data_IF_762324642417
#
_entry.id   IF_762324642417
#
_cell.length_a   1.000
_cell.length_b   1.000
_cell.length_c   1.000
_cell.angle_alpha   90.00
_cell.angle_beta   90.00
_cell.angle_gamma   90.00
#
_symmetry.space_group_name_H-M   'P 1'
#
loop_
_entity.id
_entity.type
_entity.pdbx_description
1 polymer ?
#
# COMPACT_ATOMS: atom_id res chain seq x y z
N UNK A 1 -43.22 -57.08 -27.50
CA UNK A 1 -44.43 -57.12 -28.40
C UNK A 1 -45.77 -56.09 -27.85
N UNK A 2 -46.00 -55.87 -29.27
CA UNK A 2 -47.28 -54.84 -29.50
C UNK A 2 -48.42 -54.80 -28.73
N UNK A 3 -49.23 -53.80 -28.16
CA UNK A 3 -50.39 -53.21 -28.99
C UNK A 3 -50.63 -51.87 -28.19
N UNK A 4 -50.91 -50.72 -28.59
CA UNK A 4 -51.77 -49.93 -29.88
C UNK A 4 -52.79 -49.81 -28.87
N UNK A 5 -53.28 -48.42 -28.87
CA UNK A 5 -54.61 -48.11 -29.35
C UNK A 5 -55.15 -47.07 -28.12
N UNK A 6 -55.75 -45.65 -28.18
CA UNK A 6 -56.69 -45.20 -28.53
C UNK A 6 -57.89 -45.27 -27.68
N UNK A 7 -58.64 -44.34 -27.58
CA UNK A 7 -58.91 -43.14 -27.84
C UNK A 7 -60.03 -42.18 -27.29
N UNK A 8 -60.43 -41.04 -26.94
CA UNK A 8 -61.65 -40.34 -26.93
C UNK A 8 -62.50 -40.28 -26.34
N UNK A 9 -62.88 -38.96 -25.48
CA UNK A 9 -64.27 -38.01 -25.59
C UNK A 9 -65.33 -38.87 -25.17
N UNK A 10 -65.52 -37.83 -24.28
CA UNK A 10 -66.87 -37.01 -23.70
C UNK A 10 -68.58 -37.94 -24.25
N UNK A 11 -69.07 -38.36 -23.09
CA UNK A 11 -70.38 -37.66 -22.69
C UNK A 11 -71.24 -37.20 -21.58
N UNK A 12 -71.70 -36.49 -21.31
CA UNK A 12 -72.93 -36.36 -20.76
C UNK A 12 -72.77 -36.57 -18.92
N UNK A 13 -72.59 -35.85 -18.46
CA UNK A 13 -73.58 -36.05 -17.19
C UNK A 13 -75.18 -35.35 -17.31
N UNK A 14 -75.90 -36.28 -17.97
CA UNK A 14 -77.18 -35.86 -17.47
C UNK A 14 -77.80 -35.64 -15.96
N UNK A 15 -78.18 -34.43 -15.47
CA UNK A 15 -78.61 -34.05 -14.46
C UNK A 15 -79.86 -35.16 -14.56
N UNK A 16 -80.55 -36.03 -13.66
CA UNK A 16 -81.57 -36.68 -13.81
C UNK A 16 -81.77 -35.68 -12.31
N UNK A 17 -83.41 -35.13 -12.50
CA UNK A 17 -84.39 -34.46 -11.08
C UNK A 17 -85.02 -35.63 -11.01
N UNK A 18 -84.58 -36.67 -10.10
CA UNK A 18 -85.88 -37.48 -9.77
C UNK A 18 -86.23 -36.40 -8.24
N UNK A 19 -88.39 -36.27 -8.42
CA UNK A 19 -88.40 -35.85 -8.07
C UNK A 19 -89.33 -36.92 -7.21
N UNK A 20 -89.27 -37.63 -5.72
CA UNK A 20 -89.82 -38.29 -5.14
C UNK A 20 -90.30 -37.28 -3.83
N UNK A 21 -91.48 -37.43 -3.76
CA UNK A 21 -92.56 -37.13 -2.62
C UNK A 21 -92.11 -38.13 -1.72
N UNK A 22 -91.62 -37.44 -0.24
CA UNK A 22 -91.74 -38.65 0.15
C UNK A 22 -90.85 -37.36 1.49
N UNK A 23 -92.01 -36.99 2.72
CA UNK A 23 -91.40 -36.41 4.11
C UNK A 23 -89.69 -36.41 4.20
N UNK A 24 -89.42 -35.79 4.85
CA UNK A 24 -87.78 -36.13 5.84
C UNK A 24 -87.22 -35.24 4.89
N UNK A 25 -86.91 -33.63 6.20
CA UNK A 25 -86.03 -32.88 5.68
C UNK A 25 -84.75 -33.11 6.45
N UNK A 26 -83.67 -33.98 5.68
CA UNK A 26 -82.66 -34.09 6.07
C UNK A 26 -81.93 -32.96 6.01
N UNK A 27 -82.03 -32.19 6.88
CA UNK A 27 -80.88 -31.05 7.07
C UNK A 27 -79.72 -31.39 7.01
N UNK A 28 -79.28 -31.14 6.32
CA UNK A 28 -77.56 -30.72 5.90
C UNK A 28 -76.98 -29.17 7.35
N UNK A 29 -76.28 -30.02 8.27
CA UNK A 29 -75.71 -29.21 9.07
C UNK A 29 -75.37 -27.64 8.47
N UNK A 30 -75.84 -26.90 9.03
CA UNK A 30 -75.46 -25.63 8.55
C UNK A 30 -73.91 -25.37 8.99
N UNK A 31 -73.58 -25.54 10.24
CA UNK A 31 -72.01 -25.54 10.78
C UNK A 31 -71.17 -26.08 10.30
N UNK A 32 -71.53 -26.98 9.10
CA UNK A 32 -69.88 -27.54 8.40
C UNK A 32 -69.91 -26.60 7.13
N UNK A 33 -70.38 -25.37 6.95
CA UNK A 33 -69.95 -24.35 6.16
C UNK A 33 -69.31 -23.69 6.93
N UNK A 34 -69.39 -22.67 8.18
CA UNK A 34 -68.34 -22.38 8.66
C UNK A 34 -66.93 -22.95 9.21
N UNK A 35 -67.09 -24.23 9.40
CA UNK A 35 -65.92 -25.27 9.71
C UNK A 35 -65.17 -24.91 8.81
N UNK A 36 -65.60 -24.74 7.14
CA UNK A 36 -65.03 -25.52 6.35
C UNK A 36 -63.72 -23.90 5.59
N UNK A 37 -64.92 -22.77 6.31
CA UNK A 37 -64.36 -21.54 5.79
C UNK A 37 -63.49 -21.61 6.79
N UNK A 38 -63.25 -21.36 8.23
CA UNK A 38 -62.66 -20.88 9.15
C UNK A 38 -61.27 -21.82 8.74
N UNK A 39 -61.09 -23.59 8.37
CA UNK A 39 -60.18 -24.16 7.47
C UNK A 39 -59.59 -23.46 6.02
N UNK A 40 -60.42 -23.29 5.54
CA UNK A 40 -59.91 -21.92 4.11
C UNK A 40 -59.06 -21.37 4.85
N UNK A 41 -59.67 -19.89 5.42
CA UNK A 41 -59.18 -19.21 5.94
C UNK A 41 -57.65 -19.50 7.06
N UNK A 42 -58.03 -20.44 8.11
CA UNK A 42 -56.68 -20.51 8.43
C UNK A 42 -55.66 -21.20 7.25
N UNK A 43 -55.72 -21.74 6.23
CA UNK A 43 -55.00 -22.12 5.14
C UNK A 43 -54.23 -21.44 4.35
N UNK A 44 -55.38 -20.37 4.14
CA UNK A 44 -54.71 -19.20 3.57
C UNK A 44 -53.74 -18.10 4.21
N UNK A 45 -53.95 -18.34 5.24
CA UNK A 45 -53.32 -17.40 6.11
C UNK A 45 -51.76 -17.90 6.26
N UNK A 46 -51.93 -19.31 6.61
CA UNK A 46 -50.35 -20.48 6.34
C UNK A 46 -49.96 -20.42 5.13
N UNK A 47 -50.70 -20.07 4.15
CA UNK A 47 -49.71 -20.40 2.83
C UNK A 47 -49.29 -18.78 2.27
N UNK A 48 -49.80 -17.94 2.89
CA UNK A 48 -49.44 -16.05 3.05
C UNK A 48 -48.28 -16.15 3.76
N UNK A 49 -48.03 -16.53 5.36
CA UNK A 49 -47.03 -16.78 5.73
C UNK A 49 -45.83 -17.54 5.46
N UNK A 50 -45.99 -18.58 4.35
CA UNK A 50 -44.95 -19.35 3.67
C UNK A 50 -44.41 -18.70 2.44
N UNK A 51 -45.74 -17.90 2.18
CA UNK A 51 -44.92 -17.35 0.65
C UNK A 51 -44.07 -16.00 0.98
N UNK A 52 -44.15 -15.38 2.58
CA UNK A 52 -43.07 -14.29 2.64
C UNK A 52 -42.58 -14.67 3.33
N UNK A 53 -42.48 -15.77 3.76
CA UNK A 53 -40.69 -16.67 4.35
C UNK A 53 -39.94 -17.24 3.29
N UNK A 54 -40.53 -17.41 2.14
CA UNK A 54 -40.01 -17.91 0.73
C UNK A 54 -39.06 -17.09 0.21
N UNK A 55 -39.81 -15.64 0.32
CA UNK A 55 -39.06 -14.33 -0.25
C UNK A 55 -38.56 -14.11 0.92
N UNK A 56 -38.29 -14.02 2.11
CA UNK A 56 -37.39 -13.66 2.94
C UNK A 56 -35.84 -14.22 2.58
N UNK A 57 -36.09 -15.99 2.23
CA UNK A 57 -35.11 -17.01 2.60
C UNK A 57 -34.74 -16.42 1.33
N UNK A 58 -35.03 -15.98 0.08
CA UNK A 58 -34.62 -15.95 -1.21
C UNK A 58 -34.00 -14.79 -1.23
N UNK A 59 -34.09 -13.55 -0.46
CA UNK A 59 -33.53 -12.38 -0.55
C UNK A 59 -32.10 -12.52 0.39
N UNK A 60 -32.69 -13.17 1.26
CA UNK A 60 -31.24 -13.56 2.38
C UNK A 60 -30.37 -14.45 1.44
N UNK A 61 -30.80 -15.23 0.79
CA UNK A 61 -29.93 -16.28 0.20
C UNK A 61 -28.99 -15.50 -0.91
N UNK A 62 -29.71 -14.16 -1.66
CA UNK A 62 -29.22 -13.23 -2.88
C UNK A 62 -27.85 -12.25 -2.26
N UNK A 63 -28.21 -12.27 -0.55
CA UNK A 63 -27.69 -10.96 -0.54
C UNK A 63 -26.13 -11.57 0.65
N UNK A 64 -26.11 -13.36 0.86
CA UNK A 64 -25.20 -13.93 0.86
C UNK A 64 -24.19 -14.53 -0.05
N UNK A 65 -25.01 -14.25 -1.10
CA UNK A 65 -23.89 -14.69 -2.44
C UNK A 65 -23.48 -14.03 -3.29
N UNK A 66 -24.04 -12.63 -2.92
CA UNK A 66 -23.59 -11.08 -3.16
C UNK A 66 -22.24 -10.92 -2.15
N UNK A 67 -22.34 -11.09 -0.86
CA UNK A 67 -21.20 -10.97 0.33
C UNK A 67 -20.36 -12.11 -0.43
N UNK A 68 -20.08 -13.14 -0.80
CA UNK A 68 -19.39 -14.37 -1.31
C UNK A 68 -19.00 -13.76 -2.41
N UNK A 69 -19.18 -13.26 -3.70
CA UNK A 69 -18.62 -12.79 -4.66
C UNK A 69 -18.16 -11.90 -4.56
N UNK A 70 -18.45 -10.60 -3.86
CA UNK A 70 -17.34 -9.25 -3.02
C UNK A 70 -16.22 -9.85 -2.07
N UNK A 71 -16.12 -11.02 -1.85
CA UNK A 71 -15.18 -11.54 -0.63
C UNK A 71 -14.50 -12.14 -1.54
N UNK A 72 -14.93 -13.31 -2.74
CA UNK A 72 -13.62 -13.75 -3.66
C UNK A 72 -13.18 -12.77 -4.39
N UNK A 73 -13.69 -11.32 -4.66
CA UNK A 73 -12.95 -10.17 -5.20
C UNK A 73 -11.72 -9.91 -4.18
N UNK A 74 -12.17 -9.40 -3.06
CA UNK A 74 -11.06 -9.13 -2.32
C UNK A 74 -10.16 -10.00 -1.92
N UNK A 75 -10.04 -11.32 -1.74
CA UNK A 75 -9.37 -12.50 -1.57
C UNK A 75 -8.73 -12.86 -3.04
N UNK A 76 -9.45 -12.57 -4.38
CA UNK A 76 -8.96 -12.81 -5.46
C UNK A 76 -7.10 -12.58 -5.56
N UNK A 77 -6.25 -12.50 -6.76
CA UNK A 77 -5.12 -12.00 -6.67
C UNK A 77 -4.79 -10.46 -7.02
N UNK A 78 -5.20 -9.90 -5.35
CA UNK A 78 -4.49 -8.52 -5.52
C UNK A 78 -2.61 -8.81 -5.58
N UNK A 79 -2.69 -7.92 -6.03
CA UNK A 79 -1.09 -7.62 -6.11
C UNK A 79 -0.69 -8.10 -5.83
N UNK A 80 -0.76 -8.04 -4.53
CA UNK A 80 0.58 -7.97 -3.25
C UNK A 80 1.73 -9.34 -3.31
N UNK A 81 1.30 -10.31 -4.10
CA UNK A 81 2.50 -11.26 -4.75
C UNK A 81 3.36 -10.74 -5.96
N UNK A 82 3.24 -9.65 -6.55
CA UNK A 82 3.89 -9.19 -7.45
C UNK A 82 5.48 -8.87 -6.79
N UNK A 83 6.73 -9.25 -7.52
CA UNK A 83 7.76 -8.92 -6.73
C UNK A 83 7.82 -7.10 -6.61
N UNK A 84 8.10 -6.88 -5.64
CA UNK A 84 8.30 -5.03 -5.59
C UNK A 84 9.97 -5.11 -6.64
N UNK A 85 9.74 -5.22 -7.75
CA UNK A 85 10.99 -4.88 -8.23
C UNK A 85 10.46 -3.01 -8.99
N UNK A 86 10.99 -2.43 -8.40
CA UNK A 86 10.20 -0.82 -8.78
C UNK A 86 9.01 -0.44 -8.30
N UNK A 87 9.36 0.80 -7.57
CA UNK A 87 8.27 1.34 -5.96
C UNK A 87 6.83 1.55 -7.12
N UNK A 88 5.74 0.69 -6.41
CA UNK A 88 4.66 1.49 -5.94
C UNK A 88 4.05 0.12 -5.44
N UNK A 89 3.95 -0.03 -4.01
CA UNK A 89 3.07 -0.81 -3.27
C UNK A 89 2.15 0.05 -3.51
N UNK A 90 0.93 -0.82 -3.63
CA UNK A 90 -0.29 -0.16 -3.61
C UNK A 90 -0.62 1.06 -2.63
N UNK A 91 -1.36 2.20 -3.46
CA UNK A 91 -1.52 3.62 -3.20
C UNK A 91 -2.37 3.51 -2.36
N UNK A 92 -2.11 4.77 -1.49
CA UNK A 92 -3.12 5.30 0.03
C UNK A 92 -4.12 5.10 -0.21
N UNK A 93 -4.92 5.48 -1.91
CA UNK A 93 -6.21 5.48 -2.31
C UNK A 93 -6.41 4.12 -2.37
N UNK A 94 -5.98 3.30 -2.50
CA UNK A 94 -6.04 1.46 -3.27
C UNK A 94 -6.59 0.90 -2.16
N UNK A 95 -6.02 1.51 -0.56
CA UNK A 95 -5.88 0.56 0.96
C UNK A 95 -7.26 1.12 1.51
N UNK A 96 -7.30 2.71 1.36
CA UNK A 96 -8.92 3.38 2.12
C UNK A 96 -10.11 3.15 1.06
N UNK A 97 -10.26 2.44 -0.16
CA UNK A 97 -10.81 1.33 -1.02
C UNK A 97 -11.51 -0.02 -0.43
N UNK A 98 -9.72 -0.53 -0.35
CA UNK A 98 -10.26 -1.83 0.53
C UNK A 98 -10.95 -2.01 2.00
N UNK A 99 -10.06 -1.07 2.62
CA UNK A 99 -10.66 -0.85 4.45
C UNK A 99 -12.26 -0.48 4.07
N UNK A 100 -12.85 0.02 2.84
CA UNK A 100 -14.15 0.63 2.69
C UNK A 100 -14.92 -0.58 2.32
N UNK A 101 -14.31 -1.04 1.25
CA UNK A 101 -15.06 -2.64 0.99
C UNK A 101 -15.22 -3.56 2.12
N UNK A 102 -14.59 -3.49 2.80
CA UNK A 102 -14.80 -4.47 3.91
C UNK A 102 -15.50 -3.97 5.16
N UNK A 103 -15.72 -2.87 4.90
CA UNK A 103 -16.72 -1.92 6.28
C UNK A 103 -17.84 -1.92 5.59
N UNK A 104 -18.01 -1.99 4.00
CA UNK A 104 -19.93 -2.99 3.72
C UNK A 104 -19.59 -3.89 3.79
N UNK A 105 -19.05 -4.96 3.46
CA UNK A 105 -19.03 -6.42 3.63
C UNK A 105 -19.23 -6.81 4.81
N UNK A 106 -18.81 -6.18 5.56
CA UNK A 106 -19.56 -6.83 7.61
C UNK A 106 -21.01 -5.83 7.27
N UNK A 107 -20.99 -4.71 7.62
CA UNK A 107 -22.77 -4.66 7.14
C UNK A 107 -23.40 -5.22 7.13
N UNK A 108 -23.00 -6.08 5.68
CA UNK A 108 -24.20 -6.44 4.61
C UNK A 108 -24.11 -8.03 5.51
N UNK A 109 -23.41 -8.70 5.84
CA UNK A 109 -23.39 -10.21 6.75
C UNK A 109 -23.78 -9.74 8.27
N UNK A 110 -23.70 -8.68 9.02
CA UNK A 110 -25.06 -8.57 9.81
C UNK A 110 -26.20 -8.43 9.42
N UNK A 111 -26.91 -7.37 8.57
CA UNK A 111 -27.60 -7.10 7.91
C UNK A 111 -28.91 -8.94 7.68
N UNK A 112 -27.51 -9.94 7.04
CA UNK A 112 -28.00 -11.33 6.87
C UNK A 112 -28.33 -11.66 7.85
N UNK A 113 -27.28 -12.25 9.20
CA UNK A 113 -27.45 -12.41 10.39
C UNK A 113 -28.60 -12.08 11.16
N UNK A 114 -29.24 -10.76 11.08
CA UNK A 114 -30.36 -9.84 11.65
C UNK A 114 -31.63 -10.51 10.69
N UNK A 115 -31.98 -11.05 9.65
CA UNK A 115 -32.68 -11.72 8.99
C UNK A 115 -32.39 -13.17 9.10
N UNK A 116 -31.99 -13.79 9.28
CA UNK A 116 -31.04 -15.25 9.18
C UNK A 116 -32.39 -15.36 10.72
N UNK A 117 -31.91 -14.47 11.29
CA UNK A 117 -32.22 -15.18 13.02
C UNK A 117 -33.93 -14.23 13.08
N UNK A 118 -34.35 -13.40 12.43
CA UNK A 118 -36.05 -13.24 11.94
C UNK A 118 -36.52 -14.66 11.48
N UNK A 119 -36.40 -15.02 10.07
CA UNK A 119 -36.61 -16.22 9.41
C UNK A 119 -36.93 -17.44 10.61
N UNK A 120 -35.64 -17.40 11.42
CA UNK A 120 -35.76 -18.97 11.62
C UNK A 120 -36.66 -18.87 13.37
N UNK A 121 -37.16 -17.36 13.95
CA UNK A 121 -37.96 -17.32 14.62
C UNK A 121 -39.32 -17.53 13.95
N UNK A 122 -39.57 -16.71 12.50
CA UNK A 122 -40.96 -17.23 12.04
C UNK A 122 -41.42 -18.34 12.01
N UNK A 123 -39.87 -19.64 11.32
CA UNK A 123 -40.16 -20.84 11.41
C UNK A 123 -40.33 -21.60 11.94
N UNK A 124 -40.10 -21.52 13.53
CA UNK A 124 -40.33 -21.92 14.56
C UNK A 124 -41.97 -21.65 15.31
N UNK A 125 -42.33 -19.89 15.00
CA UNK A 125 -43.47 -20.09 15.13
C UNK A 125 -44.98 -21.33 14.20
N UNK A 126 -44.47 -20.81 12.95
CA UNK A 126 -45.38 -21.98 11.97
C UNK A 126 -45.03 -23.45 12.38
N UNK A 127 -43.67 -23.95 12.97
CA UNK A 127 -43.96 -25.32 13.47
C UNK A 127 -44.57 -25.63 14.33
N UNK A 128 -44.91 -24.78 15.12
CA UNK A 128 -45.92 -24.72 16.33
C UNK A 128 -47.17 -24.87 16.18
N UNK A 129 -47.73 -24.41 14.78
CA UNK A 129 -48.84 -24.19 14.57
C UNK A 129 -49.55 -25.24 13.36
N UNK A 130 -48.19 -25.98 12.67
CA UNK A 130 -49.01 -26.47 12.09
C UNK A 130 -48.17 -27.67 11.51
N UNK A 131 -48.58 -29.17 11.89
CA UNK A 131 -48.52 -30.25 11.85
C UNK A 131 -47.78 -30.66 10.22
N UNK A 132 -49.40 -30.21 9.23
CA UNK A 132 -49.23 -30.61 8.16
C UNK A 132 -48.19 -30.28 7.54
N UNK A 133 -47.35 -29.38 7.87
CA UNK A 133 -46.36 -28.78 6.87
C UNK A 133 -44.47 -29.08 7.04
N UNK A 134 -44.40 -30.20 8.39
CA UNK A 134 -43.25 -30.40 8.88
C UNK A 134 -42.35 -30.85 8.20
N UNK A 135 -42.78 -31.41 7.29
CA UNK A 135 -41.58 -31.50 5.85
C UNK A 135 -41.10 -30.77 5.28
N UNK A 136 -41.66 -29.56 4.74
CA UNK A 136 -41.38 -28.60 4.56
C UNK A 136 -40.25 -27.56 5.23
N UNK A 137 -41.24 -27.60 6.51
CA UNK A 137 -40.33 -26.61 7.70
C UNK A 137 -38.73 -27.34 8.22
N UNK A 138 -39.02 -28.12 7.78
CA UNK A 138 -37.36 -29.21 7.99
C UNK A 138 -36.41 -28.87 6.97
N UNK A 139 -37.03 -29.08 5.87
CA UNK A 139 -35.95 -28.14 4.58
C UNK A 139 -35.78 -26.95 4.79
N UNK A 140 -36.62 -25.93 5.32
CA UNK A 140 -36.32 -24.73 5.30
C UNK A 140 -34.89 -24.38 6.42
N UNK A 141 -35.55 -25.39 7.60
CA UNK A 141 -34.32 -25.28 8.76
C UNK A 141 -33.07 -25.78 8.95
N UNK A 142 -33.15 -26.72 7.70
CA UNK A 142 -32.00 -27.12 7.26
C UNK A 142 -30.63 -25.94 6.17
N UNK A 143 -31.38 -25.12 5.12
CA UNK A 143 -31.35 -24.71 4.46
C UNK A 143 -30.96 -23.20 5.30
N UNK A 144 -31.45 -22.79 6.44
CA UNK A 144 -31.04 -21.63 7.48
C UNK A 144 -29.85 -22.31 8.18
N UNK A 145 -29.85 -23.05 8.84
CA UNK A 145 -28.21 -23.84 9.22
C UNK A 145 -26.86 -23.86 8.12
N UNK A 146 -27.67 -24.12 7.07
CA UNK A 146 -26.51 -24.32 6.15
C UNK A 146 -26.00 -22.78 5.73
N UNK A 147 -26.58 -21.58 5.66
CA UNK A 147 -26.79 -20.20 5.50
C UNK A 147 -25.99 -19.17 6.83
N UNK A 148 -26.29 -19.78 7.64
CA UNK A 148 -25.29 -19.57 9.06
C UNK A 148 -23.78 -20.47 9.26
N UNK A 149 -24.12 -21.14 8.55
CA UNK A 149 -22.28 -21.63 8.55
C UNK A 149 -21.62 -20.94 7.57
N UNK A 150 -22.33 -20.40 6.49
CA UNK A 150 -22.56 -19.86 5.51
C UNK A 150 -21.56 -18.59 6.05
N UNK A 151 -22.19 -17.65 6.63
CA UNK A 151 -22.58 -16.60 7.70
C UNK A 151 -21.26 -16.64 8.24
N UNK A 152 -20.70 -17.67 9.26
CA UNK A 152 -19.95 -18.01 10.60
C UNK A 152 -18.45 -17.67 9.37
N UNK A 153 -18.18 -18.87 8.39
CA UNK A 153 -17.28 -18.72 7.43
C UNK A 153 -16.82 -17.07 6.88
N UNK A 154 -17.93 -16.69 5.94
CA UNK A 154 -17.17 -15.31 5.61
C UNK A 154 -17.44 -14.56 7.09
N UNK A 155 -17.48 -14.03 8.14
CA UNK A 155 -16.82 -13.70 9.14
C UNK A 155 -15.69 -13.65 9.50
N UNK A 156 -15.52 -15.12 9.71
CA UNK A 156 -13.90 -15.52 10.14
C UNK A 156 -12.99 -14.98 8.99
N UNK A 157 -13.46 -14.63 7.43
CA UNK A 157 -12.89 -14.80 6.53
C UNK A 157 -12.44 -13.08 6.66
N UNK A 158 -13.57 -12.10 7.20
CA UNK A 158 -13.13 -10.90 7.10
C UNK A 158 -12.75 -10.28 8.06
N UNK A 159 -12.45 -10.98 9.07
CA UNK A 159 -11.89 -10.83 10.43
C UNK A 159 -10.37 -11.41 9.92
N UNK A 160 -10.15 -12.24 9.47
CA UNK A 160 -8.72 -12.38 8.85
C UNK A 160 -8.01 -11.35 7.94
N UNK A 161 -9.31 -10.94 6.86
CA UNK A 161 -8.42 -9.75 5.76
C UNK A 161 -8.36 -8.24 6.46
N UNK A 162 -8.87 -8.52 7.61
CA UNK A 162 -9.08 -6.81 8.69
C UNK A 162 -8.01 -6.90 9.22
N UNK A 163 -7.36 -7.94 9.67
CA UNK A 163 -6.30 -8.19 10.45
C UNK A 163 -4.57 -7.92 9.62
N UNK A 164 -4.93 -8.39 8.15
CA UNK A 164 -4.02 -8.56 7.49
C UNK A 164 -3.85 -7.03 6.92
N UNK A 165 -4.84 -6.63 6.26
CA UNK A 165 -4.69 -4.60 6.10
C UNK A 165 -4.47 -4.17 7.19
N UNK A 166 -4.44 -4.14 8.40
CA UNK A 166 -4.12 -3.78 9.64
C UNK A 166 -2.44 -4.05 9.80
N UNK A 167 -2.01 -4.92 9.34
CA UNK A 167 -0.64 -5.22 9.80
C UNK A 167 0.02 -5.26 8.67
N UNK A 168 -0.32 -4.70 7.33
CA UNK A 168 0.36 -4.26 6.19
C UNK A 168 0.34 -3.12 5.80
N UNK A 169 -0.86 -1.97 6.97
CA UNK A 169 -0.33 -0.51 7.24
C UNK A 169 0.56 -0.37 8.50
N UNK A 170 0.86 -1.04 9.36
CA UNK A 170 1.47 -1.07 9.95
C UNK A 170 2.63 -1.23 9.24
N UNK A 171 3.20 -1.87 8.65
CA UNK A 171 4.34 -2.26 7.88
C UNK A 171 4.77 -0.94 7.25
N UNK A 172 4.01 -0.36 6.19
CA UNK A 172 4.00 0.30 5.64
C UNK A 172 4.23 1.77 6.04
N UNK A 173 3.69 2.36 7.36
CA UNK A 173 4.48 3.32 7.96
C UNK A 173 5.28 3.12 8.60
N UNK A 174 5.72 1.61 8.89
CA UNK A 174 7.59 1.40 9.10
C UNK A 174 8.55 1.58 8.04
N UNK A 175 8.19 1.00 6.77
CA UNK A 175 9.03 1.36 5.53
C UNK A 175 9.09 2.68 5.21
N UNK A 176 8.24 3.34 5.48
CA UNK A 176 8.22 5.01 5.20
C UNK A 176 9.07 5.64 6.18
N UNK A 177 9.25 5.61 7.15
CA UNK A 177 9.57 6.06 8.24
C UNK A 177 11.69 5.52 8.00
N UNK A 178 11.69 4.54 7.66
CA UNK A 178 13.24 3.87 7.61
C UNK A 178 13.94 4.25 6.03
N UNK A 179 12.52 4.44 4.91
CA UNK A 179 12.92 5.50 3.86
C UNK A 179 13.35 6.64 4.16
N UNK A 180 12.59 7.72 5.04
CA UNK A 180 13.14 8.86 5.38
C UNK A 180 14.25 8.97 6.04
N UNK A 181 14.61 8.21 7.01
CA UNK A 181 15.90 7.98 7.61
C UNK A 181 16.98 7.82 6.67
N UNK A 182 16.62 7.05 5.70
CA UNK A 182 18.10 6.69 4.83
C UNK A 182 18.24 7.59 3.90
N UNK A 183 17.09 8.37 3.46
CA UNK A 183 17.20 9.50 2.20
C UNK A 183 18.06 10.17 3.01
N UNK A 184 17.69 10.96 4.35
CA UNK A 184 18.48 11.61 4.69
C UNK A 184 20.21 11.71 5.14
N UNK A 185 20.28 10.24 5.62
CA UNK A 185 21.41 9.69 5.50
C UNK A 185 22.15 9.58 4.22
N UNK A 186 21.46 9.43 3.46
CA UNK A 186 22.19 9.54 2.11
C UNK A 186 22.02 10.78 1.53
N UNK A 187 21.42 11.48 1.70
CA UNK A 187 21.81 13.01 2.15
C UNK A 187 22.72 13.53 2.49
N UNK A 188 23.18 13.07 3.81
CA UNK A 188 24.30 14.07 4.86
C UNK A 188 25.39 13.21 4.25
N UNK A 189 25.48 12.04 3.95
CA UNK A 189 27.02 11.62 2.84
C UNK A 189 27.44 12.24 1.89
N UNK A 190 26.25 12.35 1.00
CA UNK A 190 26.39 13.10 -0.23
C UNK A 190 26.87 14.55 0.08
N UNK A 191 26.19 15.16 1.25
CA UNK A 191 27.16 16.49 1.61
C UNK A 191 28.39 16.57 1.80
N UNK A 192 28.51 15.83 2.47
CA UNK A 192 29.98 15.73 3.42
C UNK A 192 31.41 14.81 2.06
N UNK A 193 30.36 14.23 1.55
CA UNK A 193 31.63 13.40 0.35
C UNK A 193 32.00 14.86 -0.45
N UNK A 194 31.19 15.86 -0.64
CA UNK A 194 30.92 17.14 -2.23
C UNK A 194 32.07 18.26 -1.07
N UNK A 195 32.28 18.28 0.09
CA UNK A 195 33.05 19.37 0.97
C UNK A 195 34.09 19.40 0.48
N UNK A 196 34.70 20.53 -0.24
CA UNK A 196 36.31 20.81 -0.37
C UNK A 196 36.47 22.18 0.08
N UNK A 197 37.97 21.99 1.02
CA UNK A 197 38.52 23.08 1.40
C UNK A 197 39.36 23.84 0.86
N UNK A 198 39.69 25.07 0.32
CA UNK A 198 40.89 26.32 -0.55
C UNK A 198 41.05 27.14 0.60
N UNK A 199 42.24 27.54 0.69
CA UNK A 199 42.97 28.84 1.30
C UNK A 199 44.35 29.15 0.01
N UNK A 200 43.90 30.86 -0.53
CA UNK A 200 45.04 31.57 -0.59
C UNK A 200 45.19 32.21 -0.17
N UNK A 201 46.91 32.48 -0.24
CA UNK A 201 47.69 33.30 1.62
C UNK A 201 49.11 33.17 0.82
N UNK A 202 49.74 34.28 1.22
CA UNK A 202 51.38 34.52 1.21
C UNK A 202 51.98 33.28 2.12
N UNK A 203 53.16 33.31 1.38
CA UNK A 203 53.78 32.02 2.08
C UNK A 203 54.04 32.34 4.19
N UNK A 204 54.54 33.53 3.91
CA UNK A 204 54.49 33.97 5.76
C UNK A 204 53.10 33.48 6.51
N UNK A 205 52.10 34.06 5.72
CA UNK A 205 50.94 33.54 6.61
C UNK A 205 50.48 32.15 6.46
N UNK A 206 50.43 31.77 5.49
CA UNK A 206 50.47 30.42 5.42
C UNK A 206 51.06 29.34 6.26
N UNK A 207 52.26 29.76 6.76
CA UNK A 207 53.36 29.16 7.46
C UNK A 207 53.05 29.22 8.98
N UNK A 208 52.68 30.74 9.36
CA UNK A 208 52.21 31.31 10.58
C UNK A 208 50.84 30.36 11.27
N UNK A 209 50.06 30.27 10.24
CA UNK A 209 48.77 29.81 10.23
C UNK A 209 49.16 27.84 10.70
N UNK A 210 50.10 27.16 10.15
CA UNK A 210 50.75 26.06 10.24
C UNK A 210 50.23 25.45 9.27
N UNK A 211 49.22 25.87 8.42
CA UNK A 211 49.18 25.34 7.14
C UNK A 211 50.11 24.66 6.02
N UNK A 212 51.11 25.02 5.74
CA UNK A 212 52.63 25.09 5.16
C UNK A 212 53.98 24.32 5.60
N UNK A 213 54.34 23.28 5.80
CA UNK A 213 55.60 23.66 6.51
C UNK A 213 57.17 23.68 5.31
N UNK A 214 57.86 24.02 5.64
CA UNK A 214 59.09 23.54 4.95
C UNK A 214 59.95 22.25 5.07
N UNK A 215 59.90 21.22 4.33
CA UNK A 215 60.33 19.86 4.58
C UNK A 215 61.72 20.03 3.38
N UNK A 216 62.59 19.26 4.07
CA UNK A 216 64.24 19.19 2.67
C UNK A 216 64.41 20.40 2.84
N UNK A 217 65.85 19.67 2.29
CA UNK A 217 66.94 20.73 2.22
C UNK A 217 68.09 20.68 2.98
N UNK A 218 69.18 20.24 1.92
CA UNK A 218 71.07 19.24 2.63
C UNK A 218 71.66 20.78 3.08
N UNK A 219 71.89 20.73 4.52
CA UNK A 219 72.44 21.99 4.70
C UNK A 219 74.01 21.72 3.65
N UNK A 220 74.17 22.92 2.70
CA UNK A 220 75.46 23.24 2.23
C UNK A 220 75.98 24.16 2.83
N UNK A 221 76.91 24.63 3.31
CA UNK A 221 77.52 25.56 4.25
C UNK A 221 76.78 26.17 5.25
N UNK A 222 77.25 26.26 6.22
CA UNK A 222 76.54 26.69 7.72
C UNK A 222 75.86 28.24 7.09
N UNK A 223 75.54 28.50 6.15
CA UNK A 223 74.38 29.73 6.04
C UNK A 223 73.50 29.83 4.98
N UNK A 224 73.64 28.56 4.28
CA UNK A 224 72.21 28.53 3.07
C UNK A 224 71.86 27.43 2.96
N UNK A 225 70.67 27.07 3.56
CA UNK A 225 69.87 25.84 2.93
C UNK A 225 69.38 25.93 1.46
N UNK A 226 69.54 25.33 0.86
CA UNK A 226 69.05 25.18 -0.75
C UNK A 226 68.43 23.62 -1.27
N UNK A 227 67.46 24.03 -1.23
CA UNK A 227 66.14 22.84 -1.83
C UNK A 227 65.05 22.82 -0.60
N UNK A 228 64.80 23.66 0.19
CA UNK A 228 63.52 23.48 0.78
C UNK A 228 62.33 23.61 -0.01
N UNK A 229 61.49 22.52 -0.01
CA UNK A 229 60.17 22.11 -0.40
C UNK A 229 59.05 22.65 -0.08
N UNK A 230 58.62 23.29 -0.33
CA UNK A 230 56.83 23.87 0.23
C UNK A 230 56.27 22.47 0.71
N UNK A 231 55.56 22.25 1.35
CA UNK A 231 54.57 20.75 1.91
C UNK A 231 53.43 21.21 2.65
N UNK A 232 52.42 20.61 2.16
CA UNK A 232 51.37 21.04 3.33
C UNK A 232 51.71 20.53 4.86
N UNK A 233 50.91 20.86 5.73
CA UNK A 233 51.54 20.27 7.12
C UNK A 233 50.51 19.11 7.27
N UNK A 234 51.24 18.27 8.13
CA UNK A 234 50.57 16.55 8.58
C UNK A 234 49.06 16.84 9.03
N UNK A 235 48.92 18.04 9.95
CA UNK A 235 47.72 17.76 10.31
C UNK A 235 46.57 19.61 10.41
N UNK A 236 45.96 19.46 9.19
CA UNK A 236 45.70 20.65 8.73
C UNK A 236 43.92 20.73 9.36
N UNK A 237 43.74 22.26 9.93
CA UNK A 237 42.29 21.97 10.59
C UNK A 237 41.51 23.38 9.68
N UNK A 238 40.57 22.39 9.33
CA UNK A 238 39.46 23.04 8.27
C UNK A 238 38.86 24.61 8.48
N UNK A 239 38.95 24.77 9.95
CA UNK A 239 38.47 26.14 10.10
C UNK A 239 39.29 27.10 9.46
N UNK A 240 40.74 26.92 9.00
CA UNK A 240 41.19 28.11 8.49
C UNK A 240 40.83 28.31 7.19
N UNK A 241 40.43 27.52 6.39
CA UNK A 241 40.12 26.88 5.34
C UNK A 241 38.48 27.52 4.43
N UNK A 242 38.38 28.52 3.44
CA UNK A 242 37.07 28.27 2.89
C UNK A 242 36.60 26.95 2.39
N UNK A 243 35.22 26.75 3.33
CA UNK A 243 34.67 25.65 2.81
C UNK A 243 33.79 25.93 1.75
N UNK A 244 33.82 24.84 0.56
CA UNK A 244 32.94 25.05 -0.76
C UNK A 244 32.76 23.62 -0.83
N UNK A 245 31.55 23.68 -2.30
CA UNK A 245 31.04 22.69 -2.60
C UNK A 245 31.54 22.24 -3.58
N UNK A 246 32.06 20.73 -3.98
CA UNK A 246 33.04 19.90 -5.00
C UNK A 246 32.12 20.25 -6.54
N UNK A 247 30.82 19.99 -6.30
CA UNK A 247 30.30 19.76 -7.53
C UNK A 247 29.88 21.46 -8.17
N UNK A 248 29.94 22.79 -7.64
CA UNK A 248 29.98 23.90 -7.82
C UNK A 248 31.05 24.46 -8.17
N UNK A 249 31.96 24.91 -7.33
CA UNK A 249 33.24 25.29 -7.26
C UNK A 249 34.63 25.31 -8.52
N UNK A 250 33.51 25.60 -9.53
CA UNK A 250 34.08 25.92 -10.95
C UNK A 250 35.79 26.65 -10.89
N UNK A 251 35.72 27.45 -10.69
CA UNK A 251 36.66 28.45 -9.87
C UNK A 251 37.31 28.83 -9.20
N UNK A 252 38.13 29.25 -8.27
CA UNK A 252 39.14 29.47 -7.51
C UNK A 252 40.26 31.16 -7.98
N UNK A 253 38.94 32.10 -6.81
CA UNK A 253 39.59 33.37 -7.50
C UNK A 253 40.76 33.87 -6.72
N UNK A 254 41.94 34.42 -7.32
CA UNK A 254 42.98 35.03 -6.80
C UNK A 254 43.24 36.14 -6.72
N UNK A 255 43.85 36.76 -5.49
CA UNK A 255 43.53 38.14 -4.57
C UNK A 255 44.32 39.35 -6.10
N UNK A 256 45.32 38.72 -6.62
CA UNK A 256 46.29 39.65 -7.41
C UNK A 256 46.98 38.85 -9.00
N UNK A 257 46.55 39.08 -9.84
CA UNK A 257 46.48 39.07 -11.05
C UNK A 257 47.90 38.89 -11.28
N UNK A 258 48.64 39.99 -10.78
CA UNK A 258 50.74 40.08 -11.69
C UNK A 258 50.90 39.29 -10.36
N UNK A 259 50.78 38.51 -9.50
CA UNK A 259 51.65 37.49 -8.63
C UNK A 259 52.01 36.59 -9.06
N UNK A 260 52.97 35.41 -8.44
CA UNK A 260 53.36 34.17 -8.88
C UNK A 260 52.36 33.30 -8.00
N UNK A 261 51.40 32.30 -8.38
CA UNK A 261 50.82 31.35 -7.47
C UNK A 261 51.45 30.35 -7.59
N UNK A 262 51.72 29.41 -6.71
CA UNK A 262 51.69 27.65 -6.70
C UNK A 262 50.83 27.19 -6.12
N UNK A 263 50.51 25.63 -6.11
CA UNK A 263 49.85 24.73 -5.65
C UNK A 263 50.73 23.96 -5.02
N UNK A 264 50.72 23.85 -3.42
CA UNK A 264 51.66 22.63 -2.72
C UNK A 264 51.00 21.63 -1.68
N UNK A 265 49.62 22.04 -2.53
CA UNK A 265 48.72 20.83 -2.17
C UNK A 265 49.05 20.05 -3.15
N UNK A 266 48.00 18.33 -3.19
CA UNK A 266 48.24 17.00 -3.97
C UNK A 266 47.77 17.27 -5.28
N UNK A 267 46.68 18.48 -5.98
CA UNK A 267 46.17 18.39 -6.88
C UNK A 267 46.65 18.51 -7.87
N UNK A 268 46.31 17.80 -9.19
CA UNK A 268 46.65 17.65 -10.16
C UNK A 268 46.68 18.66 -11.08
N UNK A 269 47.39 19.90 -12.10
CA UNK A 269 46.88 20.70 -12.67
C UNK A 269 46.51 20.27 -14.15
N UNK A 270 46.64 19.09 -14.32
CA UNK A 270 46.06 18.82 -15.54
C UNK A 270 44.75 18.54 -15.24
N UNK A 271 44.36 18.78 -14.54
CA UNK A 271 42.17 18.87 -14.39
C UNK A 271 42.25 20.79 -14.04
N UNK A 272 43.24 21.07 -13.85
CA UNK A 272 43.05 22.96 -14.05
C UNK A 272 43.52 23.88 -15.03
N UNK A 273 43.21 24.69 -15.14
CA UNK A 273 43.53 26.07 -15.98
C UNK A 273 43.51 27.75 -15.64
N UNK A 274 45.11 27.96 -15.69
CA UNK A 274 44.70 29.77 -15.56
C UNK A 274 45.13 29.91 -16.82
N UNK A 275 45.28 31.75 -16.30
CA UNK A 275 45.76 32.80 -17.47
C UNK A 275 47.16 32.75 -18.29
N UNK A 276 47.85 31.73 -17.29
CA UNK A 276 49.23 31.69 -17.67
C UNK A 276 50.22 30.67 -16.64
N UNK A 277 49.84 29.52 -17.03
CA UNK A 277 50.28 28.63 -16.64
C UNK A 277 51.95 28.38 -17.33
N UNK A 278 53.06 27.68 -15.67
CA UNK A 278 54.21 27.37 -15.82
C UNK A 278 54.84 26.09 -14.79
N UNK A 279 56.44 25.74 -15.53
CA UNK A 279 56.78 25.04 -14.96
C UNK A 279 56.46 24.38 -13.20
N UNK A 280 56.77 23.56 -12.81
CA UNK A 280 56.85 23.42 -11.20
C UNK A 280 55.60 23.55 -10.44
N UNK A 281 53.95 23.58 -11.41
CA UNK A 281 52.78 23.82 -10.24
C UNK A 281 53.11 25.48 -10.13
N UNK A 282 53.56 26.45 -10.70
CA UNK A 282 53.30 27.91 -10.95
C UNK A 282 52.64 28.21 -12.41
N UNK A 283 51.98 29.27 -11.53
CA UNK A 283 50.58 30.24 -12.38
C UNK A 283 50.31 31.56 -11.90
N UNK A 284 50.05 31.88 -12.94
CA UNK A 284 49.23 33.75 -12.93
C UNK A 284 48.21 33.90 -13.28
N UNK A 285 47.03 34.41 -12.79
CA UNK A 285 46.18 34.89 -13.62
C UNK A 285 45.37 35.25 -12.27
N UNK A 286 43.85 35.86 -12.71
CA UNK A 286 42.41 36.44 -11.97
C UNK A 286 41.66 34.83 -11.02
N UNK A 287 42.09 33.73 -11.62
CA UNK A 287 40.95 32.92 -10.97
C UNK A 287 42.38 31.12 -11.71
N UNK A 288 42.10 30.26 -10.67
CA UNK A 288 42.24 29.20 -11.11
C UNK A 288 41.05 28.59 -11.18
N UNK A 289 40.24 27.95 -12.92
CA UNK A 289 39.62 27.21 -13.62
C UNK A 289 39.79 25.72 -12.74
N UNK A 290 38.88 24.89 -12.49
CA UNK A 290 38.86 23.83 -12.26
C UNK A 290 38.23 22.86 -13.44
N UNK A 291 38.58 22.48 -14.48
CA UNK A 291 38.32 21.44 -15.46
C UNK A 291 37.43 20.22 -15.75
N UNK A 292 38.01 19.54 -14.14
CA UNK A 292 37.24 18.11 -14.00
C UNK A 292 37.18 18.39 -12.27
N UNK A 293 36.34 18.51 -11.25
CA UNK A 293 36.29 18.82 -10.44
C UNK A 293 36.74 17.20 -9.44
N UNK A 294 36.02 16.46 -9.81
CA UNK A 294 36.00 14.95 -9.04
C UNK A 294 37.83 14.93 -9.22
N UNK A 295 38.13 14.32 -10.69
CA UNK A 295 39.86 13.87 -10.56
C UNK A 295 40.52 14.99 -10.29
N UNK A 296 40.45 16.41 -10.19
CA UNK A 296 41.41 17.36 -9.56
C UNK A 296 41.24 17.01 -7.84
N UNK A 297 40.22 17.06 -7.24
CA UNK A 297 39.87 17.09 -5.86
C UNK A 297 40.01 15.69 -5.21
N UNK A 298 40.29 14.37 -6.02
CA UNK A 298 40.57 13.32 -5.53
C UNK A 298 41.55 12.68 -4.84
N UNK A 299 43.16 13.43 -5.02
CA UNK A 299 44.21 12.89 -4.51
C UNK A 299 44.44 14.24 -2.83
N UNK A 300 43.20 14.58 -2.58
CA UNK A 300 42.85 15.86 -1.46
C UNK A 300 42.13 16.78 -1.56
N UNK A 301 41.05 16.81 -0.80
CA UNK A 301 39.90 17.46 -0.01
C UNK A 301 40.79 19.15 0.38
N UNK A 302 41.87 18.96 0.60
CA UNK A 302 42.81 20.47 0.72
C UNK A 302 43.39 21.10 -0.37
N UNK A 303 42.52 22.20 -0.61
CA UNK A 303 43.43 23.01 -1.79
C UNK A 303 44.42 24.01 -1.04
N UNK A 304 45.81 24.32 -1.18
CA UNK A 304 46.65 25.00 -0.94
C UNK A 304 47.70 25.83 -1.72
N UNK A 305 47.28 27.10 -2.36
CA UNK A 305 47.78 28.13 -3.41
C UNK A 305 48.31 29.10 -2.30
N UNK A 306 49.60 28.95 -2.61
CA UNK A 306 50.91 30.14 -2.05
C UNK A 306 51.18 30.98 -3.12
N UNK A 307 50.92 32.02 -3.11
CA UNK A 307 51.28 33.47 -3.50
C UNK A 307 52.72 33.80 -2.79
N UNK A 308 53.70 33.73 -4.10
CA UNK A 308 55.65 34.04 -4.01
C UNK A 308 55.51 35.68 -4.70
#
# INVERSE_FOLDING_TARGET
MRVHGLASLVTGLSLVVVACQGGGEARIPVDSTEYYRTQVQNLATISSEKDSLLRDLTETTRLITDVSMELATIQGPSPTNAPVVGGEGMTTDARAEVLTKVRQLTTRVRRSEARLASTRRRLDSLATTSDSLQSTLAVYAATISDLEAMVQSQKTTIQTLTDQVSSLMAQNVRLAQEKAVLEDTVSAITERENEVYYIVGTKNELKTKGIITEEGGTRFLLFTRTGETLTPARVLDPEQFTLADLRTLAEVALPRNNKDYRIVSKQDLAYAEADQMKKNNKFRGGALRILNPESFWEPSKFLIIVEN
#
